data_IF_210175552350
#
_entry.id   IF_210175552350
#
_cell.length_a   1.000
_cell.length_b   1.000
_cell.length_c   1.000
_cell.angle_alpha   90.00
_cell.angle_beta   90.00
_cell.angle_gamma   90.00
#
_symmetry.space_group_name_H-M   'P 1'
#
loop_
_entity.id
_entity.type
_entity.pdbx_description
1 polymer ?
#
# COMPACT_ATOMS: atom_id res chain seq x y z
N UNK A 1 -17.91 -17.36 21.82
CA UNK A 1 -16.70 -17.34 21.05
C UNK A 1 -15.59 -17.17 22.40
N UNK A 2 -14.63 -18.05 22.56
CA UNK A 2 -13.78 -18.13 23.70
C UNK A 2 -13.11 -17.08 23.50
N UNK A 3 -11.98 -16.59 24.56
CA UNK A 3 -11.27 -15.48 24.55
C UNK A 3 -9.53 -15.87 23.07
N UNK A 4 -9.53 -14.90 22.75
CA UNK A 4 -8.65 -15.35 21.38
C UNK A 4 -6.97 -13.98 21.99
N UNK A 5 -6.38 -14.85 22.38
CA UNK A 5 -4.99 -14.55 22.47
C UNK A 5 -3.78 -14.19 21.26
N UNK A 6 -4.11 -13.06 21.37
CA UNK A 6 -3.19 -12.34 20.02
C UNK A 6 -2.59 -11.70 20.37
N UNK A 7 -0.77 -12.07 20.45
CA UNK A 7 0.09 -10.93 19.85
C UNK A 7 -0.06 -10.23 18.37
N UNK A 8 -0.32 -9.35 18.37
CA UNK A 8 -0.13 -8.38 17.34
C UNK A 8 0.87 -7.24 17.00
N UNK A 9 2.11 -7.48 16.35
CA UNK A 9 2.76 -6.55 15.34
C UNK A 9 2.33 -5.16 14.63
N UNK A 10 1.02 -5.50 13.90
CA UNK A 10 0.50 -4.60 12.97
C UNK A 10 -1.12 -3.93 13.88
N UNK A 11 -0.64 -2.80 13.05
CA UNK A 11 -2.40 -1.86 13.70
C UNK A 11 -3.31 -2.43 13.46
N UNK A 12 -3.75 -3.70 13.60
CA UNK A 12 -4.97 -3.96 13.22
C UNK A 12 -5.78 -4.29 14.42
N UNK A 13 -5.17 -4.18 15.72
CA UNK A 13 -5.95 -4.94 16.69
C UNK A 13 -7.42 -4.61 17.11
N UNK A 14 -7.11 -2.47 17.01
CA UNK A 14 -8.01 -2.12 17.65
C UNK A 14 -9.68 -2.31 16.26
N UNK A 15 -9.25 -2.55 15.49
CA UNK A 15 -10.10 -3.00 14.77
C UNK A 15 -10.75 -4.66 15.12
N UNK A 16 -10.19 -5.38 15.59
CA UNK A 16 -10.64 -6.73 15.55
C UNK A 16 -11.11 -7.23 16.50
N UNK A 17 -10.69 -6.02 17.87
CA UNK A 17 -11.57 -5.56 18.96
C UNK A 17 -12.64 -5.73 19.41
N UNK A 18 -13.04 -5.06 18.07
CA UNK A 18 -14.76 -4.26 17.59
C UNK A 18 -15.45 -5.46 17.15
N UNK A 19 -14.83 -6.70 16.92
CA UNK A 19 -15.26 -7.49 16.37
C UNK A 19 -15.10 -9.34 16.39
N UNK A 20 -13.99 -9.43 17.37
CA UNK A 20 -13.91 -10.30 18.25
C UNK A 20 -13.20 -10.17 19.76
N UNK A 21 -13.68 -10.93 20.55
CA UNK A 21 -13.20 -11.13 22.23
C UNK A 21 -11.54 -11.30 21.73
N UNK A 22 -10.79 -10.01 22.01
CA UNK A 22 -9.22 -10.01 21.30
C UNK A 22 -8.88 -10.00 22.90
N UNK A 23 -7.89 -10.92 23.35
CA UNK A 23 -7.11 -10.45 24.72
C UNK A 23 -5.91 -10.35 23.90
N UNK A 24 -5.17 -9.09 24.06
CA UNK A 24 -3.72 -8.56 23.44
C UNK A 24 -3.22 -8.99 24.38
N UNK A 25 -2.08 -9.85 23.95
CA UNK A 25 -0.43 -10.64 24.72
C UNK A 25 0.66 -9.55 23.92
N UNK A 26 1.46 -8.73 25.53
CA UNK A 26 2.53 -8.59 24.88
C UNK A 26 3.87 -9.18 24.40
N UNK A 27 4.75 -8.48 23.79
CA UNK A 27 5.67 -9.75 23.34
C UNK A 27 6.73 -10.12 24.06
N UNK A 28 6.90 -9.87 25.37
CA UNK A 28 7.78 -10.42 26.87
C UNK A 28 6.71 -11.87 26.85
N UNK A 29 5.34 -11.66 26.77
CA UNK A 29 4.31 -12.97 27.26
C UNK A 29 3.96 -13.59 25.94
N UNK A 30 5.02 -13.63 25.08
CA UNK A 30 4.37 -14.76 23.82
C UNK A 30 4.15 -15.89 23.71
N UNK A 31 4.79 -16.55 24.74
CA UNK A 31 4.38 -17.95 24.78
C UNK A 31 2.69 -18.61 25.49
N UNK A 32 1.99 -16.97 25.99
CA UNK A 32 0.74 -17.39 26.07
C UNK A 32 -0.25 -16.67 25.13
N UNK A 33 0.30 -16.68 23.61
CA UNK A 33 -0.68 -16.13 22.78
C UNK A 33 -0.84 -17.46 21.65
N UNK A 34 -1.98 -17.69 21.48
CA UNK A 34 -2.86 -18.29 20.37
C UNK A 34 -2.20 -18.45 19.26
N UNK A 35 -2.11 -16.98 18.58
CA UNK A 35 -2.05 -16.54 17.58
C UNK A 35 -0.91 -15.26 17.16
N UNK A 36 -0.02 -15.09 16.52
CA UNK A 36 0.42 -13.85 16.16
C UNK A 36 0.17 -13.16 14.70
N UNK A 37 -0.24 -12.09 15.28
CA UNK A 37 -0.16 -10.97 13.71
C UNK A 37 0.99 -10.50 13.11
N UNK A 38 2.01 -10.53 12.32
CA UNK A 38 3.04 -9.64 12.29
C UNK A 38 3.77 -9.45 10.38
N UNK A 39 4.52 -8.98 10.59
CA UNK A 39 5.24 -9.12 9.05
C UNK A 39 6.41 -9.86 8.85
N UNK A 40 7.15 -9.33 7.37
CA UNK A 40 8.13 -10.72 7.14
C UNK A 40 9.33 -10.11 7.83
N UNK A 41 9.36 -9.52 8.48
CA UNK A 41 10.61 -9.00 9.35
C UNK A 41 10.74 -9.24 10.79
N UNK A 42 9.67 -9.67 11.17
CA UNK A 42 9.48 -9.83 12.80
C UNK A 42 10.62 -11.19 13.15
N UNK A 43 11.73 -11.39 13.60
CA UNK A 43 12.82 -11.80 14.10
C UNK A 43 11.86 -13.01 14.73
N UNK A 44 12.59 -14.40 14.42
CA UNK A 44 12.05 -15.36 15.31
C UNK A 44 10.57 -15.78 15.32
N UNK A 45 9.81 -15.41 14.11
CA UNK A 45 8.14 -15.96 14.06
C UNK A 45 8.31 -17.39 13.64
N UNK A 46 9.51 -17.99 13.27
CA UNK A 46 9.32 -19.51 12.92
C UNK A 46 9.46 -20.41 13.80
N UNK A 47 9.84 -19.72 15.22
CA UNK A 47 9.79 -20.39 16.45
C UNK A 47 8.54 -20.51 17.53
N UNK A 48 7.66 -19.14 17.14
CA UNK A 48 6.11 -19.28 17.55
C UNK A 48 5.12 -20.25 17.06
N UNK A 49 4.93 -20.93 18.22
CA UNK A 49 4.04 -22.50 18.37
C UNK A 49 2.38 -22.08 17.55
N UNK A 50 2.19 -20.93 18.24
CA UNK A 50 0.82 -20.74 18.00
C UNK A 50 0.49 -20.56 15.94
N UNK A 51 -0.66 -20.01 15.69
CA UNK A 51 -0.94 -20.06 14.71
C UNK A 51 -0.20 -18.34 13.69
N UNK A 52 0.28 -18.56 12.55
CA UNK A 52 1.18 -17.36 11.98
C UNK A 52 0.19 -16.77 11.14
N UNK A 53 -0.39 -15.38 11.32
CA UNK A 53 -0.71 -14.91 9.99
C UNK A 53 0.42 -13.41 9.82
N UNK A 54 0.39 -13.27 8.61
CA UNK A 54 1.39 -12.50 7.81
C UNK A 54 0.21 -11.27 7.49
N UNK A 55 1.36 -9.83 8.10
CA UNK A 55 0.74 -8.94 7.37
C UNK A 55 1.79 -8.25 6.47
N UNK A 56 1.70 -7.97 4.94
CA UNK A 56 2.61 -6.63 4.45
C UNK A 56 2.37 -5.86 3.58
N UNK A 57 2.77 -4.66 4.03
CA UNK A 57 2.77 -3.55 3.14
C UNK A 57 3.31 -3.11 2.08
N UNK A 58 4.83 -4.22 2.00
CA UNK A 58 5.86 -4.37 1.23
C UNK A 58 5.35 -5.09 0.02
N UNK A 59 5.81 -4.80 -1.28
CA UNK A 59 5.96 -6.07 -2.70
C UNK A 59 6.80 -7.01 -2.26
N UNK A 60 6.37 -7.79 -1.37
CA UNK A 60 6.89 -9.35 -0.67
C UNK A 60 5.82 -10.41 -1.45
N UNK A 61 6.59 -11.57 -1.80
CA UNK A 61 5.62 -12.55 -1.82
C UNK A 61 5.78 -13.52 -0.52
N UNK A 62 4.32 -13.93 -0.73
CA UNK A 62 3.68 -14.42 0.59
C UNK A 62 4.33 -16.00 0.39
N UNK A 63 5.17 -16.20 1.74
CA UNK A 63 5.73 -17.67 1.80
C UNK A 63 4.74 -18.06 2.97
N UNK A 64 3.51 -19.51 2.37
CA UNK A 64 2.47 -20.11 3.11
C UNK A 64 3.85 -21.23 4.07
N UNK A 65 4.88 -21.50 3.72
CA UNK A 65 5.60 -22.60 4.34
C UNK A 65 5.88 -22.07 5.71
N UNK A 66 6.04 -20.52 5.95
CA UNK A 66 6.25 -19.74 7.16
C UNK A 66 5.36 -19.49 7.80
N UNK A 67 4.44 -18.74 7.24
CA UNK A 67 2.79 -18.46 7.73
C UNK A 67 1.71 -19.47 7.66
N UNK A 68 1.05 -19.56 8.28
CA UNK A 68 -0.16 -20.16 7.81
C UNK A 68 -1.29 -19.49 7.13
N UNK A 69 -1.45 -18.26 7.96
CA UNK A 69 -2.10 -17.25 6.59
C UNK A 69 -1.53 -15.94 6.80
N UNK A 70 -2.24 -15.43 5.30
CA UNK A 70 -2.04 -14.39 5.04
C UNK A 70 -2.86 -13.18 4.81
N UNK A 71 -2.64 -11.75 4.80
CA UNK A 71 -2.92 -10.63 4.25
C UNK A 71 -2.16 -10.09 3.67
N UNK A 72 -2.05 -9.71 2.07
CA UNK A 72 -1.24 -9.33 0.75
C UNK A 72 -2.14 -8.31 -0.03
N UNK A 73 -1.12 -7.73 -0.63
CA UNK A 73 -1.48 -7.24 -1.90
C UNK A 73 -1.77 -7.78 -3.17
N UNK A 74 -1.48 -9.37 -3.08
CA UNK A 74 -1.02 -10.19 -4.27
C UNK A 74 -2.98 -10.40 -4.76
N UNK A 75 -2.96 -10.52 -6.21
CA UNK A 75 -4.11 -11.26 -6.13
C UNK A 75 -5.13 -12.51 -6.60
N UNK A 76 -4.90 -12.72 -4.87
CA UNK A 76 -4.96 -14.08 -4.15
C UNK A 76 -5.72 -14.48 -3.48
N UNK A 77 -7.21 -14.64 -3.60
CA UNK A 77 -8.25 -14.84 -2.66
C UNK A 77 -8.26 -16.84 -2.11
N UNK A 78 -7.64 -17.35 -0.90
CA UNK A 78 -7.54 -18.35 -0.79
C UNK A 78 -8.23 -18.64 0.45
N UNK A 79 -8.63 -19.80 0.75
CA UNK A 79 -9.20 -20.08 2.35
C UNK A 79 -7.62 -19.24 3.13
N UNK A 80 -6.56 -19.19 2.57
CA UNK A 80 -5.41 -19.49 3.75
C UNK A 80 -5.03 -17.70 3.05
N UNK A 81 -5.27 -16.66 1.89
CA UNK A 81 -4.75 -15.34 1.88
C UNK A 81 -6.14 -14.84 1.40
N UNK A 82 -5.64 -13.43 1.70
CA UNK A 82 -7.23 -12.16 2.03
C UNK A 82 -6.31 -11.42 1.32
N UNK A 83 -6.64 -10.71 0.10
CA UNK A 83 -6.11 -9.55 -0.26
C UNK A 83 -6.52 -8.31 0.41
N UNK A 84 -5.80 -7.25 1.01
CA UNK A 84 -5.65 -6.81 1.44
C UNK A 84 -4.67 -5.84 1.80
N UNK A 85 -4.61 -4.11 0.45
CA UNK A 85 -3.58 -3.92 0.08
C UNK A 85 -2.84 -3.00 1.32
N UNK A 86 -1.72 -2.04 1.20
CA UNK A 86 -1.87 -1.35 2.23
C UNK A 86 -2.67 -0.52 2.20
N UNK A 87 -3.24 0.37 1.15
CA UNK A 87 -4.11 1.47 0.96
C UNK A 87 -5.36 1.26 1.81
N UNK A 88 -5.82 0.16 1.99
CA UNK A 88 -7.43 -0.45 3.02
C UNK A 88 -6.72 -0.33 4.64
N UNK A 89 -5.30 -0.60 4.43
CA UNK A 89 -4.85 -0.57 6.00
C UNK A 89 -4.76 0.93 6.53
N UNK A 90 -4.12 1.68 5.83
CA UNK A 90 -3.71 3.01 5.83
C UNK A 90 -5.05 3.98 6.41
N UNK A 91 -6.12 3.73 5.77
CA UNK A 91 -7.57 3.96 5.76
C UNK A 91 -8.04 3.34 7.33
N UNK A 92 -7.73 2.05 7.05
CA UNK A 92 -8.76 1.47 8.09
C UNK A 92 -8.60 1.95 9.81
N UNK A 93 -7.12 2.38 10.38
CA UNK A 93 -7.10 3.25 11.31
C UNK A 93 -7.30 4.87 11.50
N UNK A 94 -7.82 4.96 10.26
CA UNK A 94 -7.93 6.49 9.83
C UNK A 94 -9.23 7.05 9.58
N UNK A 95 -10.72 7.18 9.94
CA UNK A 95 -12.14 7.36 9.47
C UNK A 95 -11.63 9.01 8.84
N UNK A 96 -11.24 9.61 9.21
CA UNK A 96 -11.04 10.71 8.57
C UNK A 96 -10.37 10.67 6.41
N UNK A 97 -9.64 9.77 6.53
CA UNK A 97 -8.90 9.57 5.70
C UNK A 97 -10.10 8.83 4.61
N UNK A 98 -11.03 8.00 4.43
CA UNK A 98 -11.82 7.05 4.43
C UNK A 98 -13.14 8.14 4.25
N UNK A 99 -13.57 8.82 4.89
CA UNK A 99 -14.60 10.03 4.74
C UNK A 99 -14.50 11.13 3.50
N UNK A 100 -13.11 11.35 3.23
CA UNK A 100 -12.21 12.11 1.92
C UNK A 100 -12.17 11.55 1.64
N UNK A 101 -11.65 10.64 1.05
CA UNK A 101 -11.91 9.61 0.09
C UNK A 101 -13.31 9.43 -0.68
N UNK A 102 -14.09 9.14 0.36
CA UNK A 102 -15.48 8.69 -0.51
C UNK A 102 -16.63 9.78 -0.49
N UNK A 103 -15.49 11.40 -0.45
CA UNK A 103 -16.33 12.55 -0.22
C UNK A 103 -15.55 13.41 -0.68
N UNK A 104 -14.61 13.77 -1.90
CA UNK A 104 -13.86 14.73 -2.31
C UNK A 104 -14.51 15.96 -2.24
N UNK A 105 -13.78 16.97 -1.83
CA UNK A 105 -14.30 18.35 -2.30
C UNK A 105 -14.21 19.17 -3.20
N UNK A 106 -14.92 19.43 -4.24
CA UNK A 106 -14.78 19.94 -5.91
C UNK A 106 -14.31 21.50 -5.53
N UNK A 107 -13.51 21.82 -6.63
CA UNK A 107 -12.61 22.95 -6.43
C UNK A 107 -13.16 24.02 -7.96
N UNK A 108 -13.08 24.79 -7.52
CA UNK A 108 -13.33 25.76 -9.19
C UNK A 108 -12.64 26.28 -9.28
N UNK A 109 -12.39 26.27 -10.44
CA UNK A 109 -11.23 26.85 -11.35
C UNK A 109 -10.50 28.26 -10.82
N UNK A 110 -11.27 28.91 -10.43
CA UNK A 110 -10.91 30.33 -9.94
C UNK A 110 -10.26 29.92 -8.20
N UNK A 111 -11.26 28.99 -7.71
CA UNK A 111 -10.64 28.81 -6.08
C UNK A 111 -9.17 28.21 -6.57
N UNK A 112 -8.90 27.50 -7.78
CA UNK A 112 -7.58 26.54 -7.84
C UNK A 112 -6.30 27.47 -8.19
N UNK A 113 -6.93 28.72 -8.92
CA UNK A 113 -6.11 29.46 -9.37
C UNK A 113 -5.47 30.56 -8.26
N UNK A 114 -6.19 31.00 -7.48
CA UNK A 114 -6.55 31.47 -5.69
C UNK A 114 -5.07 31.14 -4.77
N UNK A 115 -5.35 29.73 -5.05
CA UNK A 115 -4.31 29.38 -4.08
C UNK A 115 -2.78 28.84 -4.36
N UNK A 116 -2.85 29.71 -5.28
CA UNK A 116 -1.20 29.74 -6.22
C UNK A 116 -0.03 28.96 -5.16
N UNK A 117 -0.44 27.62 -5.73
CA UNK A 117 0.81 26.38 -5.45
C UNK A 117 1.55 26.00 -6.06
N UNK A 118 2.91 25.07 -5.72
CA UNK A 118 3.58 24.93 -6.71
C UNK A 118 3.34 24.05 -7.46
N UNK A 119 4.09 23.33 -8.49
CA UNK A 119 4.54 22.28 -9.07
C UNK A 119 3.99 21.62 -8.69
N UNK A 120 4.92 20.40 -8.38
CA UNK A 120 4.75 18.98 -7.99
C UNK A 120 5.43 18.88 -6.49
N UNK A 121 5.28 18.15 -5.76
CA UNK A 121 5.62 17.42 -4.86
C UNK A 121 6.35 16.41 -4.77
N UNK A 122 7.33 16.03 -4.05
CA UNK A 122 8.22 14.86 -3.88
C UNK A 122 8.74 14.73 -2.79
N UNK A 123 7.81 13.43 -1.81
CA UNK A 123 8.56 13.00 -0.65
C UNK A 123 8.88 11.40 -0.72
N UNK A 124 10.36 11.11 -0.77
CA UNK A 124 10.92 9.94 -0.91
C UNK A 124 11.74 9.60 0.09
N UNK A 125 12.30 8.63 0.54
CA UNK A 125 13.05 8.21 1.84
C UNK A 125 14.52 7.22 0.62
N UNK A 126 14.24 6.16 0.07
CA UNK A 126 14.35 5.00 -0.22
C UNK A 126 14.96 5.77 -1.72
N UNK A 127 15.99 5.33 -2.13
CA UNK A 127 16.97 5.93 -3.99
C UNK A 127 16.43 5.08 -5.14
N UNK A 128 16.13 3.59 -3.78
CA UNK A 128 16.50 3.09 -5.19
C UNK A 128 14.75 2.85 -6.31
N UNK A 129 14.39 3.58 -6.40
CA UNK A 129 12.80 3.28 -7.57
C UNK A 129 13.30 4.26 -8.37
N UNK A 130 13.71 3.51 -9.72
CA UNK A 130 14.68 3.47 -10.94
C UNK A 130 13.88 4.55 -11.64
N UNK A 131 12.22 3.85 -11.92
CA UNK A 131 11.61 4.97 -12.75
C UNK A 131 10.61 6.18 -12.49
N UNK A 132 10.62 5.75 -10.92
CA UNK A 132 10.66 7.20 -9.90
C UNK A 132 11.22 8.29 -10.36
N UNK A 133 12.27 7.76 -10.10
CA UNK A 133 14.27 8.59 -9.55
C UNK A 133 13.79 9.38 -11.20
N UNK A 134 13.94 8.46 -12.23
CA UNK A 134 14.05 9.11 -13.84
C UNK A 134 13.08 10.27 -13.89
N UNK A 135 11.51 9.96 -13.51
CA UNK A 135 10.44 10.72 -14.27
C UNK A 135 10.97 11.98 -13.27
N UNK A 136 11.00 12.23 -11.62
CA UNK A 136 11.52 13.17 -11.28
C UNK A 136 12.72 14.24 -11.92
N UNK A 137 13.60 13.26 -12.20
CA UNK A 137 14.64 14.16 -13.11
C UNK A 137 14.04 15.20 -14.75
N UNK A 138 13.27 14.17 -14.91
CA UNK A 138 12.62 14.40 -16.56
C UNK A 138 11.71 16.07 -16.17
N UNK A 139 10.96 15.58 -15.01
CA UNK A 139 10.62 16.95 -14.27
C UNK A 139 11.14 18.33 -13.98
N UNK A 140 12.59 18.12 -13.46
CA UNK A 140 12.85 19.43 -12.53
C UNK A 140 13.85 19.47 -13.93
N UNK A 141 13.75 19.26 -15.23
CA UNK A 141 14.59 19.75 -15.99
C UNK A 141 13.93 21.01 -16.92
N UNK A 142 12.47 21.01 -16.55
CA UNK A 142 11.35 22.06 -17.08
C UNK A 142 10.44 22.66 -16.25
N UNK A 143 10.76 21.92 -15.21
CA UNK A 143 9.81 22.70 -14.02
C UNK A 143 9.92 22.72 -12.33
N UNK A 144 10.22 23.57 -10.86
CA UNK A 144 10.86 22.83 -10.45
C UNK A 144 9.89 21.82 -9.68
N UNK A 145 10.50 21.02 -8.99
CA UNK A 145 9.69 19.26 -8.39
C UNK A 145 10.41 20.19 -7.04
N UNK A 146 9.59 20.00 -5.86
CA UNK A 146 10.15 20.49 -4.42
C UNK A 146 9.96 18.86 -3.92
N UNK A 147 11.23 18.66 -3.59
CA UNK A 147 11.70 17.33 -2.48
C UNK A 147 12.01 17.29 -0.89
N UNK A 148 10.73 17.08 -0.53
CA UNK A 148 10.28 17.11 0.84
C UNK A 148 11.29 16.17 1.69
N UNK A 149 11.88 14.82 1.16
CA UNK A 149 12.54 13.55 1.72
C UNK A 149 13.96 13.62 1.69
N UNK A 150 14.39 12.90 2.11
CA UNK A 150 15.84 12.61 2.67
C UNK A 150 16.38 12.38 1.34
N UNK A 151 15.67 11.63 0.40
CA UNK A 151 16.36 11.79 -1.25
C UNK A 151 15.89 12.81 -1.77
N UNK A 152 17.34 13.34 -2.56
CA UNK A 152 16.91 14.35 -3.84
C UNK A 152 16.71 15.69 -2.75
N UNK A 153 16.50 16.17 -1.53
CA UNK A 153 16.38 16.75 -0.78
C UNK A 153 16.49 18.68 -1.50
N UNK A 154 15.66 19.71 -1.40
CA UNK A 154 16.03 20.94 -2.29
C UNK A 154 15.09 21.82 -1.46
N UNK A 155 14.59 21.47 -0.58
CA UNK A 155 13.74 22.26 0.31
C UNK A 155 14.65 23.04 1.28
N UNK A 156 15.80 22.67 1.51
CA UNK A 156 16.36 22.80 2.60
C UNK A 156 16.47 21.96 4.19
N UNK A 157 15.42 21.78 3.82
CA UNK A 157 14.82 20.72 5.86
C UNK A 157 14.35 19.27 5.07
N UNK A 158 14.10 18.39 5.86
CA UNK A 158 13.55 16.39 5.53
C UNK A 158 12.51 17.14 6.25
N UNK A 159 11.18 16.78 5.96
CA UNK A 159 9.74 16.74 6.32
C UNK A 159 10.30 15.29 7.54
N UNK A 160 9.30 15.99 8.92
CA UNK A 160 9.19 14.70 9.72
C UNK A 160 8.15 13.60 9.33
N UNK A 161 8.12 12.82 9.66
CA UNK A 161 7.60 11.70 9.48
C UNK A 161 6.19 11.16 9.32
N UNK A 162 5.54 12.34 10.37
CA UNK A 162 3.90 11.78 10.23
C UNK A 162 3.14 12.50 8.59
N UNK A 163 2.19 11.72 8.71
CA UNK A 163 1.68 11.75 7.42
C UNK A 163 0.96 12.82 7.62
N UNK A 164 0.43 13.70 8.18
CA UNK A 164 -0.37 14.76 7.89
C UNK A 164 0.94 15.87 7.81
N UNK A 165 1.89 15.68 8.41
CA UNK A 165 3.21 16.93 7.74
C UNK A 165 3.55 16.41 6.13
N UNK A 166 3.45 15.54 6.09
CA UNK A 166 3.83 14.89 4.28
C UNK A 166 2.43 15.17 3.86
N UNK A 167 1.48 15.14 3.86
CA UNK A 167 -0.19 16.02 3.57
C UNK A 167 -0.17 17.11 3.22
N UNK A 168 -0.02 17.80 4.10
CA UNK A 168 0.61 19.39 4.59
C UNK A 168 1.48 19.67 3.20
N UNK A 169 2.32 18.91 3.25
CA UNK A 169 3.54 19.55 2.18
C UNK A 169 2.70 19.22 0.80
N UNK A 170 2.34 18.12 0.73
CA UNK A 170 1.83 17.85 -0.36
C UNK A 170 0.59 18.84 -0.88
N UNK A 171 -0.23 19.31 0.00
CA UNK A 171 -1.49 20.12 -0.26
C UNK A 171 -0.96 21.67 -0.53
N UNK A 172 0.08 21.91 -0.91
CA UNK A 172 0.83 23.55 -1.54
C UNK A 172 1.32 23.12 -2.90
N UNK A 173 1.09 22.12 -3.22
CA UNK A 173 1.34 21.53 -4.96
C UNK A 173 0.18 20.95 -5.80
N UNK A 174 0.23 21.13 -6.54
CA UNK A 174 -0.77 20.75 -7.88
C UNK A 174 -0.87 19.47 -7.72
N UNK A 175 1.03 19.34 -8.09
CA UNK A 175 0.93 17.60 -8.58
C UNK A 175 1.52 17.08 -6.80
N UNK A 176 1.17 15.54 -7.10
CA UNK A 176 2.10 14.75 -6.08
C UNK A 176 2.55 13.72 -6.67
N UNK A 177 3.77 13.29 -6.18
CA UNK A 177 4.47 12.54 -6.72
C UNK A 177 4.40 10.77 -6.22
N UNK A 178 3.37 9.88 -7.16
CA UNK A 178 2.89 8.54 -6.03
C UNK A 178 3.07 7.52 -6.48
N UNK A 179 4.34 7.60 -6.85
CA UNK A 179 5.27 6.18 -7.06
C UNK A 179 5.77 4.84 -6.53
N UNK A 180 4.92 4.47 -7.07
CA UNK A 180 5.27 2.96 -5.94
C UNK A 180 7.14 2.61 -6.14
N UNK A 181 8.01 1.54 -5.03
CA UNK A 181 9.10 1.34 -5.05
C UNK A 181 9.23 0.72 -6.59
N UNK A 182 8.23 -0.14 -6.55
CA UNK A 182 8.56 -1.54 -7.86
C UNK A 182 7.07 -1.31 -8.82
N UNK A 183 6.96 -1.99 -9.70
CA UNK A 183 5.61 -2.22 -10.39
C UNK A 183 5.41 -3.59 -9.81
N UNK A 184 4.17 -4.25 -9.21
CA UNK A 184 3.41 -5.32 -9.60
C UNK A 184 2.08 -5.22 -9.34
N UNK A 185 1.38 -5.99 -9.73
CA UNK A 185 0.08 -6.41 -9.72
C UNK A 185 -0.70 -6.60 -8.75
N UNK A 186 -1.26 -6.04 -8.50
CA UNK A 186 -2.00 -5.62 -6.84
C UNK A 186 -1.59 -4.69 -5.67
N UNK A 187 0.20 -4.30 -5.64
CA UNK A 187 0.85 -3.54 -4.89
C UNK A 187 0.30 -2.07 -4.96
N UNK A 188 0.03 -1.62 -3.77
CA UNK A 188 -0.93 -0.02 -4.04
C UNK A 188 -0.54 -0.01 -2.09
N UNK A 189 0.28 1.43 -2.22
CA UNK A 189 0.30 1.83 -0.98
C UNK A 189 -0.28 2.85 -0.47
N UNK A 190 0.23 3.75 0.32
CA UNK A 190 -0.54 4.65 1.28
C UNK A 190 -0.50 6.16 0.36
N UNK A 191 0.68 5.99 -1.15
CA UNK A 191 1.27 6.88 -1.98
C UNK A 191 0.09 7.65 -2.37
N UNK A 192 -0.63 6.75 -3.39
CA UNK A 192 -2.49 7.62 -4.04
C UNK A 192 -2.77 8.03 -3.28
N UNK A 193 -2.99 7.80 -2.27
CA UNK A 193 -3.91 7.95 -1.12
C UNK A 193 -4.02 9.09 -0.82
N UNK A 194 -2.51 9.87 -0.16
CA UNK A 194 -2.02 10.93 0.34
C UNK A 194 -1.96 12.21 -0.47
N UNK A 195 -1.97 11.73 -1.74
CA UNK A 195 -2.01 12.89 -2.64
C UNK A 195 -3.15 12.77 -2.64
N UNK A 196 -4.53 12.26 -3.20
CA UNK A 196 -5.58 12.54 -2.87
C UNK A 196 -6.26 13.14 -1.69
N UNK A 197 -5.83 12.50 -0.33
CA UNK A 197 -5.83 13.45 0.65
C UNK A 197 -5.39 15.06 1.26
N UNK A 198 -4.28 15.12 0.18
CA UNK A 198 -3.83 16.42 -0.11
C UNK A 198 -4.27 17.61 -0.73
N UNK A 199 -5.58 16.66 -1.43
CA UNK A 199 -6.09 17.71 -3.12
C UNK A 199 -5.18 17.99 -3.42
N UNK A 200 -4.16 16.99 -4.22
CA UNK A 200 -3.13 17.06 -5.06
C UNK A 200 -3.15 16.00 -5.94
N UNK A 201 -3.15 16.28 -7.21
CA UNK A 201 -3.41 15.47 -8.35
C UNK A 201 -1.95 13.98 -8.80
N UNK A 202 -2.30 13.05 -8.11
CA UNK A 202 -1.12 12.26 -7.88
C UNK A 202 -0.88 11.72 -9.54
N UNK A 203 0.36 11.51 -9.47
CA UNK A 203 0.67 10.88 -10.36
C UNK A 203 1.21 9.64 -10.48
N UNK A 204 0.67 8.70 -10.72
CA UNK A 204 0.79 7.43 -9.92
C UNK A 204 1.28 6.46 -10.96
N UNK A 205 2.48 5.49 -10.51
CA UNK A 205 3.16 4.32 -11.65
C UNK A 205 2.83 3.28 -9.95
N UNK A 206 2.55 1.98 -10.65
CA UNK A 206 2.99 0.96 -9.10
C UNK A 206 1.74 -0.08 -10.00
N UNK A 207 1.04 -0.50 -9.34
CA UNK A 207 0.22 -1.70 -9.86
C UNK A 207 -0.72 -1.11 -11.63
N UNK A 208 -0.46 -1.62 -12.31
CA UNK A 208 -1.13 -1.99 -13.45
C UNK A 208 -2.37 -1.69 -13.60
N UNK A 209 -2.92 -2.35 -12.72
CA UNK A 209 -4.30 -2.28 -12.60
C UNK A 209 -4.72 -1.05 -11.70
N UNK A 210 -4.29 -0.40 -11.37
CA UNK A 210 -4.89 0.65 -10.59
C UNK A 210 -6.05 1.56 -10.89
N UNK A 211 -6.34 1.42 -12.37
CA UNK A 211 -7.70 1.93 -12.23
C UNK A 211 -8.74 1.28 -11.80
N UNK A 212 -8.93 0.27 -11.62
CA UNK A 212 -10.11 -1.62 -10.68
C UNK A 212 -10.52 -0.88 -9.71
N UNK A 213 -9.33 0.28 -8.72
CA UNK A 213 -10.12 0.72 -7.91
C UNK A 213 -10.09 2.02 -7.49
N UNK A 214 -9.15 3.16 -7.99
CA UNK A 214 -9.57 4.21 -8.16
C UNK A 214 -10.00 4.89 -9.81
N UNK A 215 -10.96 6.09 -9.35
CA UNK A 215 -11.35 6.57 -10.78
C UNK A 215 -10.15 6.87 -11.69
N UNK A 216 -9.53 6.79 -12.73
CA UNK A 216 -8.58 7.34 -13.55
C UNK A 216 -9.08 8.25 -14.21
N UNK A 217 -10.30 9.39 -14.13
CA UNK A 217 -10.22 10.71 -14.09
C UNK A 217 -9.78 11.10 -12.85
N UNK A 218 -9.49 10.90 -11.89
CA UNK A 218 -9.13 11.44 -11.04
C UNK A 218 -7.45 11.85 -10.61
N UNK A 219 -6.47 10.77 -11.67
CA UNK A 219 -5.02 10.82 -11.09
C UNK A 219 -4.44 10.89 -12.78
N UNK A 220 -3.40 11.09 -13.31
CA UNK A 220 -1.92 11.14 -13.84
C UNK A 220 -1.61 9.62 -13.68
N UNK A 221 -2.20 8.62 -14.48
CA UNK A 221 -1.79 6.97 -14.55
C UNK A 221 -0.32 7.19 -15.17
N UNK A 222 0.80 7.13 -14.95
CA UNK A 222 1.98 6.57 -15.61
C UNK A 222 2.19 5.17 -16.44
N UNK A 223 0.67 4.50 -16.44
CA UNK A 223 0.79 3.39 -17.46
C UNK A 223 0.20 3.53 -18.66
N UNK A 224 -0.59 4.56 -18.92
CA UNK A 224 -1.34 4.91 -19.94
C UNK A 224 0.27 5.31 -21.22
N UNK A 225 0.84 5.77 -20.70
CA UNK A 225 1.80 6.35 -21.57
C UNK A 225 2.78 5.45 -22.30
N UNK A 226 3.43 5.39 -23.66
CA UNK A 226 4.10 4.22 -23.94
C UNK A 226 5.82 5.07 -23.57
N UNK A 227 6.32 6.31 -23.09
CA UNK A 227 7.49 6.85 -22.77
C UNK A 227 7.31 8.30 -21.69
N UNK A 228 8.37 8.21 -20.73
CA UNK A 228 8.37 9.06 -19.55
C UNK A 228 8.48 10.44 -20.59
N UNK A 229 8.90 10.94 -22.05
CA UNK A 229 8.67 12.06 -22.56
C UNK A 229 7.17 12.53 -22.90
N UNK A 230 6.59 11.57 -23.03
CA UNK A 230 4.95 11.65 -23.37
C UNK A 230 4.24 12.32 -22.09
N UNK A 231 4.52 11.18 -20.91
CA UNK A 231 4.02 11.72 -19.88
C UNK A 231 4.20 12.79 -19.45
N UNK A 232 5.71 13.63 -19.69
CA UNK A 232 6.32 14.68 -19.22
C UNK A 232 5.45 15.87 -20.19
N UNK A 233 5.19 15.69 -21.01
CA UNK A 233 4.16 16.52 -21.83
C UNK A 233 2.93 16.70 -21.41
N UNK A 234 2.17 15.68 -21.69
CA UNK A 234 0.71 15.53 -20.70
C UNK A 234 0.28 16.33 -19.25
N UNK A 235 2.02 15.85 -18.17
CA UNK A 235 1.82 16.76 -17.25
C UNK A 235 1.65 18.44 -17.38
N UNK A 236 2.70 18.63 -18.18
CA UNK A 236 2.92 20.27 -18.48
C UNK A 236 1.74 20.76 -19.48
N UNK A 237 0.70 19.97 -20.03
CA UNK A 237 0.18 20.62 -20.48
C UNK A 237 -1.42 20.48 -19.83
N UNK A 238 -1.12 19.81 -19.06
CA UNK A 238 -2.50 19.25 -18.01
C UNK A 238 -1.91 20.92 -16.55
N UNK A 239 -0.95 21.34 -16.53
CA UNK A 239 -0.61 22.23 -15.78
C UNK A 239 -0.65 23.52 -16.44
N UNK A 240 -0.90 23.83 -17.80
CA UNK A 240 -1.13 25.16 -17.85
C UNK A 240 -2.61 25.35 -18.50
N UNK A 241 -3.44 24.18 -17.63
CA UNK A 241 -5.11 24.20 -17.73
C UNK A 241 -5.53 24.24 -16.22
N UNK A 242 -6.13 25.37 -15.62
CA UNK A 242 -6.28 25.09 -14.55
C UNK A 242 -7.67 24.67 -14.31
N UNK A 243 -8.46 24.73 -15.79
CA UNK A 243 -10.32 24.18 -15.38
C UNK A 243 -9.77 22.60 -15.46
N UNK A 244 -8.46 22.03 -16.40
CA UNK A 244 -8.90 20.00 -16.68
C UNK A 244 -8.09 19.79 -14.53
N UNK A 245 -7.54 20.97 -14.67
CA UNK A 245 -6.72 20.22 -12.82
C UNK A 245 -8.02 20.60 -11.81
N UNK A 246 -8.81 21.51 -11.94
CA UNK A 246 -9.91 21.71 -11.19
C UNK A 246 -11.08 20.53 -11.75
N UNK A 247 -11.02 20.06 -12.90
CA UNK A 247 -11.97 19.40 -13.28
C UNK A 247 -11.82 17.60 -12.80
N UNK A 248 -10.60 17.20 -12.67
CA UNK A 248 -9.86 16.39 -12.91
C UNK A 248 -9.74 15.98 -10.85
N UNK A 249 -9.37 17.13 -9.73
CA UNK A 249 -10.00 17.13 -8.37
C UNK A 249 -10.97 17.29 -7.65
N UNK A 250 -11.95 17.24 -8.76
CA UNK A 250 -13.35 17.44 -8.42
C UNK A 250 -13.78 15.99 -8.46
N UNK A 251 -13.08 15.47 -9.44
CA UNK A 251 -13.93 13.40 -9.34
C UNK A 251 -14.36 12.95 -8.52
N UNK A 252 -15.05 11.57 -8.77
CA UNK A 252 -14.87 10.92 -7.47
C UNK A 252 -13.79 10.29 -7.00
N UNK A 253 -13.15 10.20 -6.38
CA UNK A 253 -11.47 9.38 -6.38
C UNK A 253 -11.40 7.63 -6.63
N UNK A 254 -12.61 6.92 -5.60
CA UNK A 254 -12.97 5.38 -5.86
C UNK A 254 -13.79 5.02 -6.94
N UNK A 255 -13.36 4.05 -7.37
CA UNK A 255 -14.76 3.24 -8.49
C UNK A 255 -15.96 2.89 -7.73
N UNK A 256 -15.31 2.09 -6.55
CA UNK A 256 -16.53 1.51 -5.85
C UNK A 256 -16.62 2.29 -4.11
N UNK A 257 -17.67 3.13 -4.11
CA UNK A 257 -18.30 4.04 -3.10
C UNK A 257 -18.74 2.87 -1.85
N UNK A 258 -18.75 1.66 -2.11
CA UNK A 258 -19.03 0.63 -0.63
C UNK A 258 -17.55 -0.03 -0.52
N UNK A 259 -16.49 0.46 -1.44
CA UNK A 259 -15.41 -0.44 -1.21
C UNK A 259 -14.82 -0.82 0.30
N UNK A 260 -15.23 0.32 1.47
CA UNK A 260 -14.05 0.06 2.67
C UNK A 260 -15.22 -0.87 3.56
N UNK A 261 -16.39 -0.03 3.03
CA UNK A 261 -17.88 -1.32 3.92
C UNK A 261 -17.13 -2.88 3.21
N UNK A 262 -17.14 -3.40 2.24
CA UNK A 262 -16.85 -4.87 1.43
C UNK A 262 -15.21 -5.08 1.98
N UNK A 263 -14.53 -4.21 2.20
CA UNK A 263 -12.94 -5.07 2.24
C UNK A 263 -13.23 -5.06 4.11
N UNK A 264 -13.67 -4.38 5.15
CA UNK A 264 -13.89 -4.29 6.49
C UNK A 264 -14.25 -5.89 6.79
N UNK A 265 -15.99 -6.13 5.87
CA UNK A 265 -16.37 -7.30 6.05
C UNK A 265 -15.77 -8.64 5.73
N UNK A 266 -14.78 -8.90 4.66
CA UNK A 266 -14.29 -9.27 3.99
C UNK A 266 -13.08 -9.72 4.88
N UNK A 267 -12.31 -8.72 5.66
CA UNK A 267 -11.46 -8.58 6.69
C UNK A 267 -12.09 -9.76 7.87
N UNK A 268 -13.28 -9.04 8.33
CA UNK A 268 -13.87 -9.79 9.45
C UNK A 268 -14.17 -11.73 8.84
N UNK A 269 -14.86 -11.73 7.66
CA UNK A 269 -14.84 -13.26 7.21
C UNK A 269 -13.77 -13.81 7.23
N UNK A 270 -12.61 -13.60 6.96
CA UNK A 270 -11.04 -13.70 6.86
C UNK A 270 -10.72 -14.01 8.23
N UNK A 271 -10.52 -13.45 9.05
CA UNK A 271 -10.20 -13.48 10.60
C UNK A 271 -11.33 -14.52 11.71
N UNK A 272 -12.64 -14.50 11.15
CA UNK A 272 -13.30 -15.66 11.72
C UNK A 272 -13.35 -16.79 11.53
N UNK A 273 -13.04 -17.07 10.10
CA UNK A 273 -12.85 -18.37 10.02
C UNK A 273 -11.10 -18.81 10.51
N UNK A 274 -10.37 -17.90 10.54
CA UNK A 274 -8.86 -18.00 11.30
C UNK A 274 -9.16 -18.74 12.36
N UNK A 275 -10.07 -18.09 13.31
CA UNK A 275 -10.27 -18.34 14.78
C UNK A 275 -11.19 -18.87 14.89
N UNK A 276 -12.14 -19.56 14.06
CA UNK A 276 -12.94 -20.79 14.43
C UNK A 276 -12.53 -21.75 14.34
N UNK A 277 -11.09 -21.75 12.92
CA UNK A 277 -10.34 -22.86 12.76
C UNK A 277 -9.60 -23.13 14.18
N UNK A 278 -9.03 -22.30 14.87
CA UNK A 278 -8.05 -22.54 16.15
C UNK A 278 -6.77 -23.41 15.43
N UNK A 279 -6.56 -23.67 14.64
CA UNK A 279 -5.16 -24.35 15.04
C UNK A 279 -4.43 -23.88 13.80
N UNK A 280 -3.18 -24.13 13.92
CA UNK A 280 -1.90 -24.29 13.11
C UNK A 280 -2.78 -24.62 11.72
N UNK A 281 -1.67 -24.53 10.46
CA UNK A 281 -1.98 -25.76 9.41
C UNK A 281 -0.62 -26.38 9.09
N UNK A 282 -1.20 -27.86 9.47
CA UNK A 282 -0.24 -28.88 9.32
C UNK A 282 0.93 -29.05 8.32
N UNK A 283 2.74 -29.04 8.19
CA UNK A 283 3.03 -28.56 7.23
C UNK A 283 3.68 -30.12 7.15
N UNK A 284 4.08 -30.42 5.85
CA UNK A 284 5.23 -31.74 5.36
C UNK A 284 6.28 -31.34 5.82
N UNK A 285 7.79 -32.22 6.12
CA UNK A 285 8.63 -31.58 6.79
C UNK A 285 9.17 -31.05 5.32
N UNK A 286 8.94 -31.29 4.31
CA UNK A 286 9.83 -30.18 2.97
C UNK A 286 9.20 -29.01 3.04
N UNK A 287 7.82 -28.78 3.36
CA UNK A 287 7.79 -27.28 3.79
C UNK A 287 8.08 -26.58 4.53
N UNK A 288 8.39 -27.22 5.72
CA UNK A 288 9.15 -26.73 6.75
C UNK A 288 10.66 -26.66 6.87
N UNK A 289 11.50 -27.21 5.75
CA UNK A 289 12.65 -27.01 5.11
C UNK A 289 12.70 -26.07 4.18
N UNK A 290 11.35 -25.75 3.61
CA UNK A 290 11.72 -24.77 2.60
C UNK A 290 11.42 -23.32 3.06
N UNK A 291 10.40 -23.30 4.03
CA UNK A 291 9.97 -22.00 5.01
C UNK A 291 11.51 -21.59 5.86
N UNK A 292 12.61 -22.67 6.47
CA UNK A 292 13.43 -21.65 6.90
C UNK A 292 14.67 -21.60 6.18
N UNK A 293 14.68 -22.11 4.54
CA UNK A 293 15.69 -22.14 3.99
C UNK A 293 15.48 -20.91 2.74
N UNK A 294 13.99 -20.71 2.73
CA UNK A 294 13.53 -18.98 2.26
C UNK A 294 14.31 -17.54 3.05
N UNK A 295 14.45 -17.94 4.09
CA UNK A 295 14.62 -17.20 5.63
C UNK A 295 16.26 -16.77 5.56
N UNK A 296 17.52 -17.88 4.78
CA UNK A 296 18.82 -18.12 4.83
C UNK A 296 19.20 -17.60 3.47
N UNK A 297 18.74 -17.51 2.49
CA UNK A 297 19.33 -17.66 1.48
C UNK A 297 18.58 -16.60 0.26
N UNK A 298 17.81 -15.53 1.34
CA UNK A 298 17.40 -14.33 0.57
C UNK A 298 16.30 -14.47 -0.53
N UNK A 299 15.54 -13.45 -0.84
CA UNK A 299 14.71 -13.74 -1.95
C UNK A 299 15.02 -13.68 -3.23
N UNK A 300 16.39 -13.42 -4.14
CA UNK A 300 16.90 -13.92 -5.31
C UNK A 300 16.90 -15.00 -5.87
N UNK A 301 17.49 -16.12 -4.89
CA UNK A 301 17.42 -17.65 -5.82
C UNK A 301 16.19 -18.42 -5.72
N UNK A 302 15.41 -17.98 -4.41
CA UNK A 302 14.20 -18.84 -3.98
C UNK A 302 13.04 -18.18 -5.04
N UNK A 303 13.48 -17.08 -5.03
CA UNK A 303 12.36 -16.27 -6.37
C UNK A 303 11.60 -16.36 -7.83
N UNK A 304 13.31 -16.89 -8.03
CA UNK A 304 13.16 -17.54 -9.15
C UNK A 304 12.89 -18.53 -9.46
N UNK A 305 13.09 -19.63 -8.52
CA UNK A 305 12.81 -20.92 -8.03
C UNK A 305 11.50 -21.02 -8.21
N UNK A 306 10.73 -20.22 -7.36
CA UNK A 306 9.19 -20.31 -6.96
C UNK A 306 8.31 -19.84 -8.32
N UNK A 307 8.98 -18.90 -8.86
CA UNK A 307 8.64 -18.18 -10.23
C UNK A 307 8.39 -18.99 -11.10
N UNK A 308 9.44 -19.77 -11.69
CA UNK A 308 9.88 -21.11 -12.60
C UNK A 308 8.61 -21.88 -12.10
N UNK A 309 8.68 -22.48 -10.87
CA UNK A 309 7.78 -23.78 -10.56
C UNK A 309 6.39 -23.41 -10.82
N UNK A 310 6.25 -22.27 -9.94
CA UNK A 310 4.43 -22.12 -11.05
C UNK A 310 4.23 -21.34 -12.10
N UNK A 311 4.85 -21.12 -12.55
CA UNK A 311 5.15 -21.23 -14.04
C UNK A 311 4.73 -21.91 -14.96
N UNK A 312 5.70 -23.27 -14.19
CA UNK A 312 5.40 -24.69 -15.18
C UNK A 312 4.18 -25.16 -14.02
N UNK A 313 3.38 -24.98 -12.93
CA UNK A 313 2.18 -24.94 -12.69
C UNK A 313 0.96 -24.06 -13.11
N UNK A 314 1.01 -23.15 -14.32
CA UNK A 314 0.42 -22.62 -15.16
C UNK A 314 -0.57 -21.57 -14.11
N UNK A 315 0.14 -20.81 -13.01
CA UNK A 315 -0.65 -20.73 -11.86
C UNK A 315 -0.26 -19.41 -12.36
N UNK A 316 0.55 -18.87 -12.97
CA UNK A 316 0.64 -17.29 -13.73
C UNK A 316 0.10 -17.33 -15.85
N UNK A 317 -0.56 -16.81 -15.65
CA UNK A 317 -1.32 -16.23 -17.20
C UNK A 317 -0.95 -14.83 -17.47
#
# INVERSE_FOLDING_TARGET
>A
MNEIHLLSLAPLTPFLKQHFPIVEIPLEEQQKADYILSDTFTPHIDHFKGVRILYTGENHHVDLNRFDYCLTHELRETDRCHRYPYWHFHCLTQPEYRRKLLNPTPVSTEELIAQNRDFCAFVCRNPKGKERNALVQDLMKVRKVSCGGPFMNNIGYILPRPYEVKQEFQSKHFFSMAYENESAVGYQTEKIVDAFLSNSIPIYWGNPRVAEEFNPAAFVNAHDFRTRKALVSHILELAESPADMAAMLSQPVLQDPDVFKKSDQALVDFFARIFERGARIQRTPMQRFLGVASRYYGHGLFRTIRYTIRKMKGEYK
#
